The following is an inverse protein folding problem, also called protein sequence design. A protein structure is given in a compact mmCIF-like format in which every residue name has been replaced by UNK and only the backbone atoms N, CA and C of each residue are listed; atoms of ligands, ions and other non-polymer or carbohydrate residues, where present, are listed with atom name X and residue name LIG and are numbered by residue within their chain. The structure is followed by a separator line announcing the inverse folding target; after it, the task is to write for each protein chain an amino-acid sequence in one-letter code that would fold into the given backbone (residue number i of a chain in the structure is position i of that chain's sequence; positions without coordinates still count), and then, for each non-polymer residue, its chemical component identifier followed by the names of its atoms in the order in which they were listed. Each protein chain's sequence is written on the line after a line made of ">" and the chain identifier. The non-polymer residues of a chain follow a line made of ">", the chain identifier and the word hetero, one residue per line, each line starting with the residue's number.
data_IF_633320109679
#
_entry.id   IF_633320109679
#
_cell.length_a   1.000
_cell.length_b   1.000
_cell.length_c   1.000
_cell.angle_alpha   90.00
_cell.angle_beta   90.00
_cell.angle_gamma   90.00
#
_symmetry.space_group_name_H-M   'P 1'
#
loop_
_entity.id
_entity.type
_entity.pdbx_description
1 polymer ?
#
# COMPACT_ATOMS: atom_id res chain seq x y z
N UNK A 1 15.91 1.65 3.76
CA UNK A 1 14.23 1.55 3.93
C UNK A 1 13.81 -0.04 3.51
N UNK A 2 12.88 -0.19 4.42
CA UNK A 2 12.68 -1.55 4.38
C UNK A 2 11.73 -1.65 3.06
N UNK A 3 11.87 -2.28 2.71
CA UNK A 3 10.94 -3.23 1.26
C UNK A 3 9.76 -3.31 1.85
N UNK A 4 8.50 -3.02 0.92
CA UNK A 4 7.19 -2.75 1.51
C UNK A 4 6.50 -4.51 1.15
N UNK A 5 6.22 -4.94 2.38
CA UNK A 5 5.80 -6.41 2.39
C UNK A 5 4.49 -6.43 1.14
N UNK A 6 4.79 -6.75 0.01
CA UNK A 6 3.74 -7.21 -1.32
C UNK A 6 3.22 -8.26 -0.30
N UNK A 7 2.11 -8.40 -0.14
CA UNK A 7 0.95 -9.65 -0.02
C UNK A 7 0.35 -10.45 -1.64
N UNK A 8 0.77 -11.50 -1.96
CA UNK A 8 0.62 -12.12 -3.13
C UNK A 8 -1.00 -12.57 -3.15
N UNK A 9 -1.86 -11.61 -3.58
CA UNK A 9 -3.32 -11.88 -2.94
C UNK A 9 -3.94 -13.00 -4.01
N UNK A 10 -3.52 -13.79 -4.78
CA UNK A 10 -4.17 -14.55 -5.34
C UNK A 10 -3.71 -15.86 -4.58
N UNK A 11 -2.46 -16.06 -3.58
CA UNK A 11 -2.21 -16.62 -2.64
C UNK A 11 -2.83 -16.85 -1.29
N UNK A 12 -2.91 -15.59 -1.15
CA UNK A 12 -4.18 -14.85 0.28
C UNK A 12 -5.45 -15.87 -0.12
N UNK A 13 -5.89 -15.39 -1.41
CA UNK A 13 -6.98 -15.88 -1.67
C UNK A 13 -7.76 -17.60 -1.75
N UNK A 14 -6.12 -18.07 -2.22
CA UNK A 14 -6.15 -19.51 -2.10
C UNK A 14 -6.25 -20.29 -0.51
N UNK A 15 -5.42 -19.52 0.05
CA UNK A 15 -5.35 -19.82 1.51
C UNK A 15 -6.56 -19.88 2.36
N UNK A 16 -7.45 -18.59 1.78
CA UNK A 16 -8.54 -18.43 2.31
C UNK A 16 -9.85 -19.78 2.20
N UNK A 17 -9.64 -20.04 0.80
CA UNK A 17 -10.02 -21.31 0.28
C UNK A 17 -10.22 -22.31 0.95
N UNK A 18 -8.78 -22.73 1.22
CA UNK A 18 -8.14 -23.85 1.62
C UNK A 18 -8.96 -24.28 3.52
N UNK A 19 -8.48 -23.05 4.27
CA UNK A 19 -8.73 -22.90 5.28
C UNK A 19 -10.38 -23.18 5.52
N UNK A 20 -11.34 -22.99 4.53
CA UNK A 20 -12.65 -22.95 4.93
C UNK A 20 -12.88 -24.30 4.29
N UNK A 21 -12.05 -24.96 3.43
CA UNK A 21 -12.34 -26.06 3.25
C UNK A 21 -12.01 -27.66 3.79
N UNK A 22 -11.08 -27.45 4.59
CA UNK A 22 -10.43 -27.94 5.58
C UNK A 22 -9.85 -27.18 7.14
N UNK A 23 -11.31 -27.20 7.37
CA UNK A 23 -11.12 -26.72 9.12
C UNK A 23 -10.22 -27.13 10.20
N UNK A 24 -9.83 -28.99 9.71
CA UNK A 24 -9.04 -29.76 10.99
C UNK A 24 -7.45 -29.15 10.29
N UNK A 25 -7.33 -29.18 8.66
CA UNK A 25 -5.90 -28.47 8.59
C UNK A 25 -5.87 -27.70 9.06
N UNK A 26 -6.71 -26.61 9.17
CA UNK A 26 -6.34 -25.20 9.73
C UNK A 26 -6.02 -25.44 10.72
N UNK A 27 -6.25 -25.71 11.67
CA UNK A 27 -6.45 -26.07 13.21
C UNK A 27 -4.73 -26.87 13.18
N UNK A 28 -4.35 -27.64 12.35
CA UNK A 28 -3.01 -28.23 12.35
C UNK A 28 -2.10 -27.58 12.36
N UNK A 29 -2.00 -26.71 10.98
CA UNK A 29 -1.34 -25.51 10.35
C UNK A 29 -1.28 -24.81 11.36
N UNK A 30 -1.99 -23.35 11.94
CA UNK A 30 -1.99 -22.64 13.26
C UNK A 30 -1.06 -23.41 14.46
N UNK A 31 -1.55 -24.47 14.91
CA UNK A 31 -0.43 -25.08 15.62
C UNK A 31 0.77 -25.10 15.63
N UNK A 32 1.30 -25.71 14.23
CA UNK A 32 2.21 -25.93 13.60
C UNK A 32 2.93 -24.56 13.68
N UNK A 33 2.70 -23.51 13.51
CA UNK A 33 3.06 -21.94 13.05
C UNK A 33 3.32 -21.61 14.50
N UNK A 34 2.40 -21.63 15.33
CA UNK A 34 2.75 -21.15 17.05
C UNK A 34 3.46 -22.26 17.64
N UNK A 35 3.70 -22.90 17.00
CA UNK A 35 4.92 -24.01 17.92
C UNK A 35 6.41 -23.17 17.41
N UNK A 36 6.61 -23.14 15.94
CA UNK A 36 7.63 -22.11 15.38
C UNK A 36 8.22 -21.41 16.18
N UNK A 37 6.94 -20.71 16.33
CA UNK A 37 7.10 -19.15 16.59
C UNK A 37 6.97 -19.37 18.47
N UNK A 38 6.84 -19.90 19.31
CA UNK A 38 7.63 -20.60 20.28
C UNK A 38 8.85 -20.97 20.52
N UNK A 39 9.26 -21.35 19.73
CA UNK A 39 10.35 -22.33 19.66
C UNK A 39 11.48 -21.13 19.02
N UNK A 40 11.00 -20.25 18.58
CA UNK A 40 12.08 -19.32 17.84
C UNK A 40 12.69 -19.72 16.43
N UNK A 41 12.09 -20.79 16.21
CA UNK A 41 12.88 -21.49 15.13
C UNK A 41 11.99 -21.46 13.66
N UNK A 42 12.67 -21.81 12.46
CA UNK A 42 11.87 -21.93 11.51
C UNK A 42 11.40 -23.03 10.54
N UNK A 43 11.41 -24.05 11.46
CA UNK A 43 11.34 -25.46 11.68
C UNK A 43 11.19 -25.97 12.73
N UNK A 44 10.08 -26.70 12.91
CA UNK A 44 9.50 -28.29 13.21
C UNK A 44 10.75 -29.24 13.48
N UNK A 45 11.25 -29.90 14.63
CA UNK A 45 11.84 -31.54 14.44
C UNK A 45 10.83 -31.82 14.43
N UNK A 46 11.34 -33.68 13.26
CA UNK A 46 9.83 -34.52 12.69
C UNK A 46 9.85 -34.94 14.14
N UNK A 47 8.45 -34.94 14.45
CA UNK A 47 7.87 -35.01 15.06
C UNK A 47 7.30 -36.76 14.51
N UNK A 48 7.67 -37.66 15.56
CA UNK A 48 7.52 -38.84 15.11
C UNK A 48 5.98 -39.56 14.92
N UNK A 49 5.06 -38.91 15.27
CA UNK A 49 3.47 -38.81 15.73
C UNK A 49 2.39 -38.05 14.92
N UNK A 50 3.25 -36.64 14.45
CA UNK A 50 2.60 -35.75 14.32
C UNK A 50 2.61 -35.73 12.52
N UNK A 51 3.70 -35.66 11.87
CA UNK A 51 4.06 -35.83 10.26
C UNK A 51 3.39 -36.77 9.99
N UNK A 52 2.39 -38.30 10.94
CA UNK A 52 1.78 -39.17 10.26
C UNK A 52 0.28 -38.59 10.34
N UNK A 53 0.12 -37.63 10.16
CA UNK A 53 -1.81 -36.89 10.23
C UNK A 53 -1.87 -37.13 8.76
N UNK A 54 -3.14 -36.86 8.15
CA UNK A 54 -4.25 -36.98 6.78
C UNK A 54 -3.62 -35.22 6.42
N UNK A 55 -3.66 -34.36 7.85
CA UNK A 55 -3.61 -33.69 7.22
C UNK A 55 -2.24 -32.69 7.33
N UNK A 56 -1.47 -32.69 7.70
CA UNK A 56 -0.15 -32.39 7.36
C UNK A 56 0.43 -33.34 6.21
N UNK A 57 0.27 -34.31 6.19
CA UNK A 57 0.33 -35.16 4.11
C UNK A 57 -0.25 -34.18 3.31
N UNK A 58 -1.92 -33.71 3.45
CA UNK A 58 -2.72 -33.14 2.46
C UNK A 58 -1.66 -31.70 2.39
N UNK A 59 -1.71 -30.95 3.57
CA UNK A 59 -0.75 -29.93 3.15
C UNK A 59 0.60 -29.50 2.73
N UNK A 60 1.04 -31.10 2.47
CA UNK A 60 2.72 -30.81 1.68
C UNK A 60 2.34 -31.57 0.46
N UNK A 61 1.15 -32.09 0.13
CA UNK A 61 0.39 -32.20 -1.12
C UNK A 61 0.65 -30.88 -1.94
N UNK A 62 -0.51 -30.08 -0.90
CA UNK A 62 -0.84 -28.95 -1.85
C UNK A 62 -0.27 -27.66 -1.73
N UNK A 63 1.48 -28.32 -1.37
CA UNK A 63 2.59 -27.36 -0.73
C UNK A 63 2.55 -26.21 0.23
N UNK A 64 1.71 -25.93 0.98
CA UNK A 64 1.94 -25.00 2.21
C UNK A 64 2.78 -25.65 3.14
N UNK A 65 2.97 -26.70 3.15
CA UNK A 65 4.51 -27.35 4.05
C UNK A 65 5.69 -27.94 3.05
N UNK A 66 6.56 -27.65 3.70
CA UNK A 66 7.87 -28.66 3.00
C UNK A 66 8.63 -29.32 4.14
N UNK A 67 8.45 -30.72 3.71
CA UNK A 67 8.81 -31.62 5.08
C UNK A 67 10.45 -31.98 4.43
N UNK A 68 11.60 -32.01 5.37
CA UNK A 68 12.87 -32.18 4.97
C UNK A 68 13.88 -32.83 6.15
N UNK A 69 14.77 -33.60 5.43
CA UNK A 69 15.50 -33.99 6.97
C UNK A 69 15.78 -33.42 8.21
N UNK A 70 15.50 -31.95 7.80
CA UNK A 70 15.78 -30.90 9.22
C UNK A 70 14.75 -31.17 9.98
N UNK A 71 13.32 -31.40 9.18
CA UNK A 71 12.50 -31.12 10.04
C UNK A 71 11.27 -30.50 8.95
N UNK A 72 9.68 -29.26 9.57
CA UNK A 72 8.74 -29.46 8.59
C UNK A 72 8.79 -27.92 8.89
N UNK A 73 8.25 -27.08 7.83
CA UNK A 73 8.42 -25.57 7.88
C UNK A 73 7.14 -25.28 6.67
N UNK A 74 7.14 -24.10 6.60
CA UNK A 74 6.23 -23.10 5.44
C UNK A 74 6.85 -23.36 4.19
N UNK A 75 6.35 -23.56 3.14
CA UNK A 75 6.86 -22.91 2.13
C UNK A 75 7.38 -21.88 1.93
N UNK A 76 6.81 -20.62 2.45
CA UNK A 76 7.24 -19.42 2.94
C UNK A 76 6.55 -18.45 3.67
N UNK A 77 6.76 -17.28 3.72
CA UNK A 77 6.53 -16.50 5.07
C UNK A 77 5.10 -15.88 5.18
N UNK A 78 4.71 -16.24 3.90
CA UNK A 78 3.30 -15.57 3.60
C UNK A 78 1.88 -16.93 4.30
N UNK A 79 2.63 -18.04 3.79
CA UNK A 79 1.77 -19.24 4.45
C UNK A 79 2.19 -19.53 5.96
N UNK A 80 3.42 -18.85 6.50
CA UNK A 80 3.65 -18.96 7.83
C UNK A 80 2.63 -18.34 8.76
N UNK A 81 2.80 -16.65 8.29
CA UNK A 81 2.06 -15.35 8.63
C UNK A 81 0.64 -15.61 8.54
N UNK A 82 0.31 -16.34 7.91
CA UNK A 82 -1.38 -16.63 7.56
C UNK A 82 -1.86 -17.64 9.03
N UNK A 83 -1.27 -18.95 8.98
CA UNK A 83 -1.38 -19.25 10.08
C UNK A 83 -1.03 -19.08 11.59
N UNK A 84 0.03 -18.23 11.30
CA UNK A 84 0.58 -17.97 12.58
C UNK A 84 -1.21 -16.97 12.94
N UNK A 85 -1.32 -15.88 12.34
CA UNK A 85 -2.26 -14.84 12.45
C UNK A 85 -3.33 -15.47 13.05
N UNK A 86 -3.95 -16.22 12.43
CA UNK A 86 -4.86 -17.39 12.85
C UNK A 86 -4.85 -18.01 13.98
N UNK A 87 -3.94 -18.75 14.58
CA UNK A 87 -3.20 -18.95 15.86
C UNK A 87 -3.30 -17.88 16.91
N UNK A 88 -2.74 -16.94 16.43
CA UNK A 88 -2.34 -15.21 17.43
C UNK A 88 -4.61 -15.01 18.06
N UNK A 89 -5.40 -14.99 16.56
CA UNK A 89 -6.64 -14.90 16.71
C UNK A 89 -7.24 -15.38 17.84
N UNK A 90 -7.03 -16.88 17.77
CA UNK A 90 -7.83 -18.08 18.69
C UNK A 90 -7.34 -17.73 20.19
N UNK A 91 -5.89 -17.18 20.17
CA UNK A 91 -5.76 -18.02 21.87
C UNK A 91 -5.36 -16.25 22.26
N UNK A 92 -5.19 -14.93 21.48
CA UNK A 92 -4.93 -13.81 22.29
C UNK A 92 -5.66 -12.92 21.89
N UNK A 93 -6.37 -12.41 20.27
CA UNK A 93 -7.03 -11.44 20.02
C UNK A 93 -8.78 -11.83 20.16
N UNK A 94 -9.19 -12.82 20.53
CA UNK A 94 -10.48 -13.11 19.74
C UNK A 94 -11.25 -12.39 20.97
N UNK A 95 -10.79 -12.05 22.38
CA UNK A 95 -12.57 -11.08 23.24
C UNK A 95 -11.18 -10.12 23.11
N UNK A 96 -9.77 -9.58 22.61
CA UNK A 96 -9.69 -8.18 22.82
C UNK A 96 -10.09 -7.58 21.99
N UNK A 97 -10.69 -7.95 21.12
CA UNK A 97 -11.34 -6.98 19.46
C UNK A 97 -12.61 -5.84 20.49
N UNK A 98 -13.47 -6.28 21.04
CA UNK A 98 -14.48 -5.54 22.18
C UNK A 98 -13.90 -4.34 22.90
N UNK A 99 -12.04 -4.66 23.03
CA UNK A 99 -11.80 -3.75 24.11
C UNK A 99 -10.51 -2.87 23.50
N UNK A 100 -11.11 -1.90 22.21
CA UNK A 100 -10.06 -1.33 20.98
C UNK A 100 -8.94 -1.24 21.79
N UNK A 101 -8.79 -0.27 22.61
CA UNK A 101 -7.58 0.29 23.35
C UNK A 101 -6.77 -0.92 23.02
N UNK A 102 -7.32 -1.62 24.65
CA UNK A 102 -6.24 -2.77 24.70
C UNK A 102 -6.18 -4.10 23.25
N UNK A 103 -6.25 -4.12 22.59
CA UNK A 103 -6.95 -4.26 21.29
C UNK A 103 -5.17 -3.97 20.25
N UNK A 104 -5.01 -3.24 20.21
CA UNK A 104 -4.04 -1.85 19.58
C UNK A 104 -2.89 -2.22 20.32
N UNK A 105 -3.04 -1.45 21.98
CA UNK A 105 -1.92 -2.24 22.86
C UNK A 105 -1.31 -3.51 22.45
N UNK A 106 -2.38 -4.54 22.19
CA UNK A 106 -2.02 -5.57 22.26
C UNK A 106 -1.07 -5.51 20.64
N UNK A 107 -1.12 -5.12 19.71
CA UNK A 107 -0.96 -5.42 18.38
C UNK A 107 0.49 -4.72 18.26
N UNK A 108 0.73 -3.40 18.79
CA UNK A 108 1.74 -2.68 19.45
C UNK A 108 3.13 -3.62 19.84
N UNK A 109 2.51 -4.42 21.02
CA UNK A 109 3.63 -5.39 21.69
C UNK A 109 4.17 -6.58 20.81
N UNK A 110 2.98 -7.04 20.24
CA UNK A 110 3.29 -8.13 19.30
C UNK A 110 4.56 -7.74 18.05
N UNK A 111 4.24 -6.31 17.67
CA UNK A 111 4.89 -5.76 17.00
C UNK A 111 6.22 -5.87 17.24
N UNK A 112 6.72 -5.18 18.54
CA UNK A 112 8.09 -5.19 19.37
C UNK A 112 8.44 -6.78 19.81
N UNK A 113 7.78 -7.27 19.81
CA UNK A 113 7.97 -8.73 20.10
C UNK A 113 8.73 -9.70 18.89
N UNK A 114 8.57 -9.34 17.62
CA UNK A 114 8.81 -9.48 16.23
C UNK A 114 9.95 -9.14 15.76
N UNK A 115 10.21 -7.77 16.32
CA UNK A 115 11.38 -7.00 15.60
C UNK A 115 12.80 -7.60 15.63
N UNK A 116 12.92 -8.88 16.69
CA UNK A 116 14.02 -9.60 16.59
C UNK A 116 14.60 -10.73 15.87
N UNK A 117 13.28 -11.13 14.61
CA UNK A 117 12.74 -12.67 13.70
C UNK A 117 12.33 -12.13 12.54
N UNK A 118 13.19 -12.28 11.52
CA UNK A 118 12.74 -11.54 10.05
C UNK A 118 11.65 -12.64 9.50
N UNK A 119 11.86 -13.64 9.94
CA UNK A 119 10.74 -14.93 9.83
C UNK A 119 9.24 -14.62 10.10
N UNK A 120 9.07 -13.63 10.94
CA UNK A 120 7.53 -13.10 11.62
C UNK A 120 7.35 -11.81 11.73
N UNK A 121 8.25 -10.94 11.00
CA UNK A 121 8.01 -9.81 10.37
C UNK A 121 6.68 -9.79 9.38
N UNK A 122 5.63 -8.58 9.50
CA UNK A 122 4.47 -8.80 9.34
C UNK A 122 3.74 -9.27 9.76
N UNK A 123 3.46 -10.87 10.61
CA UNK A 123 2.52 -11.37 10.85
C UNK A 123 1.45 -10.56 11.63
N UNK A 124 1.81 -9.24 12.19
CA UNK A 124 0.59 -8.22 12.42
C UNK A 124 -0.21 -7.82 11.80
N UNK A 125 0.51 -7.39 10.31
CA UNK A 125 -0.26 -6.97 9.06
C UNK A 125 -1.03 -8.08 8.71
N UNK A 126 -0.66 -9.31 8.56
CA UNK A 126 -1.21 -10.64 8.02
C UNK A 126 -3.24 -10.58 9.43
N UNK A 127 -2.53 -10.50 10.51
CA UNK A 127 -3.38 -10.56 11.45
C UNK A 127 -4.96 -9.56 11.41
N UNK A 128 -4.50 -8.25 11.25
CA UNK A 128 -5.35 -7.20 10.68
C UNK A 128 -5.93 -7.63 9.32
N UNK A 129 -5.61 -8.22 8.59
CA UNK A 129 -5.95 -8.83 7.60
C UNK A 129 -6.93 -9.80 7.55
N UNK A 130 -6.42 -10.70 8.17
CA UNK A 130 -7.04 -11.80 8.67
C UNK A 130 -8.57 -11.73 9.91
N UNK A 131 -8.42 -10.69 10.16
CA UNK A 131 -9.36 -10.27 10.88
C UNK A 131 -10.32 -10.04 10.34
N UNK A 132 -10.20 -8.82 9.62
CA UNK A 132 -11.12 -7.79 8.52
C UNK A 132 -11.71 -8.65 7.42
N UNK A 133 -11.10 -9.83 7.05
CA UNK A 133 -11.97 -10.51 5.75
C UNK A 133 -12.49 -11.74 6.18
N UNK A 134 -12.12 -12.01 7.49
CA UNK A 134 -13.00 -13.71 7.74
C UNK A 134 -13.34 -13.70 9.26
N UNK A 135 -13.39 -12.62 9.68
CA UNK A 135 -13.84 -11.91 11.06
C UNK A 135 -14.97 -10.85 10.92
N UNK A 136 -14.79 -10.38 9.56
CA UNK A 136 -15.73 -9.08 9.54
C UNK A 136 -15.34 -7.77 10.25
N UNK A 137 -14.43 -7.50 11.17
CA UNK A 137 -13.99 -6.86 11.92
C UNK A 137 -12.95 -5.33 11.01
N UNK A 138 -14.20 -4.38 11.37
CA UNK A 138 -13.51 -3.29 10.96
C UNK A 138 -12.62 -2.53 11.69
N UNK A 139 -11.41 -2.40 11.27
CA UNK A 139 -9.86 -1.84 12.10
C UNK A 139 -10.00 -0.29 11.94
N UNK A 140 -10.13 0.15 10.65
CA UNK A 140 -10.10 1.67 10.14
C UNK A 140 -10.87 3.05 11.04
N UNK A 141 -11.71 2.33 11.45
CA UNK A 141 -12.62 3.27 12.36
C UNK A 141 -12.42 3.22 13.66
N UNK A 142 -11.33 2.42 14.24
CA UNK A 142 -10.90 2.48 15.49
C UNK A 142 -9.79 3.00 15.69
N UNK A 143 -9.01 2.90 14.75
CA UNK A 143 -7.48 3.42 15.08
C UNK A 143 -7.36 5.12 15.05
N UNK A 144 -8.27 5.96 14.81
CA UNK A 144 -7.61 7.11 14.55
C UNK A 144 -8.02 7.53 15.72
N UNK A 145 -8.85 7.31 16.69
CA UNK A 145 -9.06 8.09 18.33
C UNK A 145 -7.90 7.08 19.09
N UNK A 146 -7.17 6.00 18.48
CA UNK A 146 -5.88 5.47 19.46
C UNK A 146 -4.60 6.48 18.73
N UNK A 147 -4.66 6.78 18.02
CA UNK A 147 -3.58 7.70 17.30
C UNK A 147 -3.16 8.92 17.91
N UNK A 148 -4.41 9.57 18.15
CA UNK A 148 -4.51 10.75 19.37
C UNK A 148 -3.79 10.39 20.63
N UNK A 149 -3.88 9.44 21.52
CA UNK A 149 -3.78 8.89 23.04
C UNK A 149 -2.47 8.42 22.83
N UNK A 150 -1.59 7.69 21.85
CA UNK A 150 -0.72 7.17 21.72
C UNK A 150 0.91 7.69 22.17
N UNK A 151 1.90 7.49 22.46
CA UNK A 151 3.26 8.00 22.23
C UNK A 151 3.12 8.10 20.52
N UNK A 152 4.54 8.94 20.10
CA UNK A 152 4.26 9.42 18.78
C UNK A 152 5.42 7.79 18.10
N UNK A 153 6.13 7.36 18.87
CA UNK A 153 6.85 5.71 18.40
C UNK A 153 5.56 4.69 18.22
N UNK A 154 5.20 5.05 19.31
CA UNK A 154 3.15 3.62 18.80
C UNK A 154 2.88 3.96 17.90
N UNK A 155 2.20 5.36 17.58
CA UNK A 155 1.62 6.16 16.30
C UNK A 155 2.39 5.59 15.32
N UNK A 156 3.03 5.48 14.91
CA UNK A 156 4.32 5.34 13.32
C UNK A 156 4.28 3.85 13.45
N UNK A 157 4.46 3.19 14.73
CA UNK A 157 4.19 1.43 14.21
C UNK A 157 2.68 1.00 14.02
N UNK A 158 1.31 1.62 14.67
CA UNK A 158 0.13 1.64 14.09
C UNK A 158 -0.30 1.91 12.52
N UNK A 159 0.37 3.10 12.17
CA UNK A 159 0.31 3.32 11.01
C UNK A 159 1.02 2.76 9.89
N UNK A 160 2.55 2.08 10.32
CA UNK A 160 2.70 1.40 9.20
C UNK A 160 1.77 -0.11 9.20
N UNK A 161 1.53 -0.53 10.73
CA UNK A 161 1.16 -1.67 9.70
C UNK A 161 -0.45 -1.07 9.40
N UNK A 162 -1.10 -0.26 9.93
CA UNK A 162 -3.01 -0.10 8.78
C UNK A 162 -2.38 0.07 7.64
N UNK A 163 -1.33 0.70 6.72
CA UNK A 163 -1.07 1.46 5.88
C UNK A 163 -0.65 0.16 5.25
N UNK A 164 0.14 -1.04 5.44
CA UNK A 164 0.73 -2.31 4.60
C UNK A 164 -0.65 -2.71 4.81
N UNK A 165 -1.74 -2.51 5.80
CA UNK A 165 -2.96 -4.29 5.42
C UNK A 165 -4.00 -3.17 4.46
N UNK A 166 -3.97 -2.07 4.18
CA UNK A 166 -5.26 -0.88 3.87
C UNK A 166 -5.30 -1.64 2.37
N UNK A 167 -4.35 -2.04 1.82
CA UNK A 167 -4.95 -2.66 -0.42
C UNK A 167 -5.70 -3.95 0.31
N UNK A 168 -5.52 -4.71 1.15
CA UNK A 168 -5.56 -6.14 1.31
C UNK A 168 -7.09 -6.15 2.63
N UNK A 169 -7.77 -5.11 2.76
CA UNK A 169 -8.57 -5.09 4.16
C UNK A 169 -10.12 -5.11 3.23
N UNK A 170 -10.29 -5.28 1.79
CA UNK A 170 -11.53 -5.47 1.42
C UNK A 170 -13.05 -4.19 1.44
N UNK A 171 -12.48 -3.07 2.51
CA UNK A 171 -13.47 -2.29 2.56
C UNK A 171 -14.26 -1.73 1.26
N UNK A 172 -15.16 -1.30 1.85
CA UNK A 172 -16.19 0.05 0.82
C UNK A 172 -14.91 0.99 0.82
N UNK A 173 -15.23 2.09 -0.40
CA UNK A 173 -14.64 3.26 -1.05
C UNK A 173 -15.17 4.13 0.40
N UNK A 174 -16.22 4.38 0.96
CA UNK A 174 -16.66 5.20 2.28
C UNK A 174 -15.53 4.77 2.92
N UNK A 175 -15.64 3.73 3.68
CA UNK A 175 -14.70 3.76 4.78
C UNK A 175 -13.47 4.41 4.80
N UNK A 176 -12.40 3.95 3.60
CA UNK A 176 -11.31 4.07 3.04
C UNK A 176 -11.31 5.50 2.86
N UNK A 177 -12.53 6.66 2.29
CA UNK A 177 -12.15 7.74 1.92
C UNK A 177 -12.37 8.27 3.46
N UNK A 178 -13.29 8.22 4.54
CA UNK A 178 -13.45 8.80 5.72
C UNK A 178 -12.03 8.56 6.49
N UNK A 179 -11.69 7.38 6.60
CA UNK A 179 -10.14 7.05 7.15
C UNK A 179 -9.03 7.94 6.65
N UNK A 180 -9.18 8.38 5.69
CA UNK A 180 -7.81 9.11 4.84
C UNK A 180 -8.36 10.96 5.81
N UNK A 181 -9.32 11.19 5.82
CA UNK A 181 -9.67 12.15 5.95
C UNK A 181 -9.62 13.04 7.24
N UNK A 182 -10.32 11.76 8.58
CA UNK A 182 -9.67 11.50 10.05
C UNK A 182 -8.56 11.17 9.68
N UNK A 183 -7.30 10.62 9.31
CA UNK A 183 -5.73 11.02 9.60
C UNK A 183 -5.53 12.08 9.39
N UNK A 184 -5.60 12.76 7.92
CA UNK A 184 -5.33 14.29 7.74
C UNK A 184 -5.55 15.35 8.86
N UNK A 185 -6.57 15.01 9.21
CA UNK A 185 -7.61 15.94 10.37
C UNK A 185 -6.97 15.66 11.88
N UNK A 186 -5.83 14.46 11.84
CA UNK A 186 -5.24 14.52 13.40
C UNK A 186 -3.69 14.82 13.26
N UNK A 187 -3.55 15.59 12.14
CA UNK A 187 -2.14 16.29 12.01
C UNK A 187 -1.02 15.43 12.19
N UNK A 188 -1.38 14.19 11.71
CA UNK A 188 -0.32 12.97 12.54
C UNK A 188 0.88 13.11 10.86
N UNK A 189 1.95 13.26 11.81
CA UNK A 189 3.62 13.51 10.85
C UNK A 189 3.54 13.39 9.60
N UNK A 190 4.03 13.58 8.60
CA UNK A 190 4.80 14.32 7.55
C UNK A 190 5.76 12.66 6.82
N UNK A 191 6.41 12.17 8.01
CA UNK A 191 7.02 11.14 7.83
C UNK A 191 6.20 9.65 6.85
N UNK A 192 4.40 10.02 7.50
CA UNK A 192 4.03 8.75 6.75
C UNK A 192 3.36 8.92 5.91
N UNK A 193 3.74 10.03 5.14
CA UNK A 193 2.79 10.54 3.80
C UNK A 193 3.00 9.26 2.35
N UNK A 194 4.41 9.27 2.57
CA UNK A 194 5.08 8.12 1.67
C UNK A 194 4.47 6.47 2.11
N UNK A 195 4.63 6.41 3.08
CA UNK A 195 4.15 4.90 3.07
C UNK A 195 2.72 4.66 2.90
N UNK A 196 1.50 5.48 3.35
CA UNK A 196 0.08 5.79 2.67
C UNK A 196 0.08 6.20 1.13
N UNK A 197 0.93 6.91 0.50
CA UNK A 197 1.03 7.11 -0.74
C UNK A 197 1.43 5.80 -1.20
N UNK A 198 2.29 5.11 -1.47
CA UNK A 198 2.36 3.72 -1.49
C UNK A 198 1.25 2.84 -1.36
N UNK A 199 0.53 2.79 -0.52
CA UNK A 199 -0.25 1.87 0.16
C UNK A 199 -1.77 2.22 -0.85
N UNK A 200 -2.40 3.47 -0.95
CA UNK A 200 -3.19 4.08 -1.96
C UNK A 200 -2.27 3.51 -3.32
N UNK A 201 -1.27 3.69 -3.57
CA UNK A 201 -1.24 3.23 -5.13
C UNK A 201 -1.17 1.47 -5.23
N UNK A 202 -0.51 0.88 -4.38
CA UNK A 202 -0.92 -0.35 -4.14
C UNK A 202 -2.33 -0.90 -4.13
N UNK A 203 -3.38 -0.36 -3.56
CA UNK A 203 -4.74 -0.76 -3.24
C UNK A 203 -5.35 -0.32 -4.48
N UNK A 204 -5.04 0.62 -5.61
CA UNK A 204 -5.72 1.33 -6.98
C UNK A 204 -5.45 0.03 -7.81
N UNK A 205 -3.90 -0.44 -7.46
CA UNK A 205 -3.43 -1.63 -8.63
C UNK A 205 -4.47 -2.66 -8.40
N UNK A 206 -4.49 -3.24 -7.20
CA UNK A 206 -4.91 -4.46 -6.45
C UNK A 206 -6.81 -3.87 -6.88
N UNK A 207 -7.00 -3.27 -6.37
CA UNK A 207 -8.78 -2.99 -6.17
C UNK A 207 -8.85 -1.34 -7.23
N UNK A 208 -8.66 -1.76 -8.69
CA UNK A 208 -8.86 -0.77 -9.34
C UNK A 208 -10.40 -0.15 -9.51
N UNK A 209 -11.47 -0.39 -9.09
CA UNK A 209 -12.78 0.14 -8.96
C UNK A 209 -12.54 1.06 -8.01
N UNK A 210 -12.54 0.66 -6.69
CA UNK A 210 -12.16 1.27 -5.80
C UNK A 210 -11.33 2.81 -6.11
N UNK A 211 -9.99 2.90 -6.98
CA UNK A 211 -9.13 3.61 -7.11
C UNK A 211 -9.81 4.64 -8.36
N UNK A 212 -10.86 4.02 -9.07
CA UNK A 212 -11.56 5.08 -10.24
C UNK A 212 -12.77 5.38 -9.14
N UNK A 213 -13.12 5.27 -8.03
CA UNK A 213 -13.57 5.87 -7.36
C UNK A 213 -13.49 7.00 -6.19
N UNK A 214 -12.11 6.65 -5.76
CA UNK A 214 -11.54 7.49 -4.90
C UNK A 214 -10.70 9.12 -6.01
N UNK A 215 -10.36 8.61 -7.20
CA UNK A 215 -9.93 9.56 -8.59
C UNK A 215 -11.61 10.12 -8.61
N UNK A 216 -12.71 9.65 -8.58
CA UNK A 216 -13.48 10.25 -9.18
C UNK A 216 -14.15 11.55 -7.98
N UNK A 217 -14.15 10.96 -6.87
CA UNK A 217 -14.17 11.83 -5.88
C UNK A 217 -13.73 12.77 -5.50
N UNK A 218 -12.54 12.86 -5.86
CA UNK A 218 -11.02 13.94 -5.56
C UNK A 218 -11.37 14.80 -6.84
N UNK A 219 -11.39 14.28 -7.91
CA UNK A 219 -11.66 15.38 -8.92
C UNK A 219 -13.05 16.28 -9.16
N UNK A 220 -13.95 15.33 -8.44
CA UNK A 220 -15.01 16.52 -8.12
C UNK A 220 -15.51 17.06 -6.77
N UNK A 221 -14.29 17.10 -5.93
CA UNK A 221 -14.32 17.21 -4.96
C UNK A 221 -12.80 17.81 -4.57
N UNK A 222 -12.32 18.81 -4.97
CA UNK A 222 -10.51 18.80 -4.64
C UNK A 222 -10.82 19.56 -3.48
N UNK A 223 -11.73 19.89 -2.77
CA UNK A 223 -11.73 20.47 -1.06
C UNK A 223 -11.50 19.29 -0.32
N UNK A 224 -10.99 18.59 -0.27
CA UNK A 224 -10.99 17.33 0.34
C UNK A 224 -10.05 17.39 0.90
N UNK A 225 -9.35 17.02 2.17
CA UNK A 225 -8.08 16.88 2.73
C UNK A 225 -7.16 16.09 2.06
N UNK A 226 -7.38 14.98 1.70
CA UNK A 226 -6.79 13.84 1.38
C UNK A 226 -6.63 13.75 0.00
N UNK A 227 -7.18 14.89 -1.03
CA UNK A 227 -6.79 15.00 -2.47
C UNK A 227 -5.42 15.03 -2.79
N UNK A 228 -4.53 15.44 -1.80
CA UNK A 228 -3.36 14.96 -2.07
C UNK A 228 -2.68 13.62 -2.67
N UNK A 229 -3.48 12.90 -2.02
CA UNK A 229 -3.13 11.12 -2.92
C UNK A 229 -3.95 10.85 -4.09
N UNK A 230 -4.04 11.91 -5.06
CA UNK A 230 -4.77 11.68 -6.24
C UNK A 230 -3.64 11.05 -7.06
N UNK A 231 -3.07 11.57 -6.76
CA UNK A 231 -1.52 11.30 -7.64
C UNK A 231 -0.94 9.36 -7.91
N UNK A 232 -1.27 9.00 -6.19
CA UNK A 232 -1.14 7.86 -5.93
C UNK A 232 -1.92 6.62 -6.62
N UNK A 233 -2.97 6.82 -6.44
CA UNK A 233 -4.38 6.05 -6.64
C UNK A 233 -3.98 6.12 -8.46
N UNK A 234 -4.13 7.64 -9.01
CA UNK A 234 -3.72 7.44 -10.49
C UNK A 234 -2.82 6.48 -10.93
N UNK A 235 -1.32 6.68 -10.25
CA UNK A 235 -0.30 5.68 -10.85
C UNK A 235 -0.50 4.26 -10.73
N UNK A 236 -1.24 3.84 -9.26
CA UNK A 236 -1.73 2.78 -9.22
C UNK A 236 -2.51 1.99 -10.23
N UNK A 237 -3.87 2.82 -10.69
CA UNK A 237 -4.72 2.33 -11.99
C UNK A 237 -3.47 2.51 -12.72
N UNK A 238 -2.76 2.94 -13.58
CA UNK A 238 -2.10 3.24 -14.30
C UNK A 238 -1.28 1.69 -14.48
N UNK A 239 -0.87 1.15 -13.69
CA UNK A 239 -0.08 -0.31 -13.78
C UNK A 239 -1.05 -1.25 -13.65
N UNK A 240 -2.34 -1.23 -13.42
CA UNK A 240 -3.18 -1.85 -13.57
C UNK A 240 -4.29 -1.89 -14.65
N UNK A 241 -4.78 -0.44 -15.34
CA UNK A 241 -6.10 -0.59 -15.74
C UNK A 241 -5.17 0.23 -17.46
N UNK A 242 -3.60 -0.06 -17.46
CA UNK A 242 -3.06 0.86 -18.34
C UNK A 242 -2.39 2.20 -18.46
N UNK A 243 -1.92 3.22 -18.98
CA UNK A 243 -0.93 4.65 -19.37
C UNK A 243 -1.97 5.32 -19.94
N UNK A 244 -2.38 4.75 -20.93
CA UNK A 244 -3.40 5.41 -21.94
C UNK A 244 -4.92 5.76 -21.08
N UNK A 245 -5.26 4.89 -19.83
CA UNK A 245 -6.82 5.26 -19.65
C UNK A 245 -6.44 5.70 -18.60
N UNK A 246 -5.20 6.25 -17.36
CA UNK A 246 -5.15 7.44 -16.77
C UNK A 246 -4.88 8.59 -17.41
N UNK A 247 -4.06 8.20 -18.40
CA UNK A 247 -3.31 9.58 -19.35
C UNK A 247 -4.88 10.54 -19.89
N UNK A 248 -5.72 10.25 -20.19
CA UNK A 248 -7.05 11.00 -20.38
C UNK A 248 -7.51 11.88 -19.34
N UNK A 249 -7.65 10.93 -18.43
CA UNK A 249 -8.23 11.57 -17.20
C UNK A 249 -7.53 12.86 -16.51
N UNK A 250 -6.02 12.26 -16.67
CA UNK A 250 -4.93 13.68 -16.19
C UNK A 250 -4.65 14.73 -17.23
N UNK A 251 -5.30 14.43 -18.20
CA UNK A 251 -4.95 15.52 -19.75
C UNK A 251 -6.22 16.93 -18.90
N UNK A 252 -7.30 15.57 -18.57
CA UNK A 252 -8.80 16.69 -18.54
C UNK A 252 -8.52 17.35 -16.98
N UNK A 253 -7.70 16.98 -16.18
CA UNK A 253 -7.31 17.54 -14.80
C UNK A 253 -6.49 18.67 -14.88
N UNK A 254 -5.50 18.87 -16.11
CA UNK A 254 -4.86 19.60 -16.54
C UNK A 254 -5.71 20.90 -17.34
N UNK A 255 -6.73 20.96 -17.71
CA UNK A 255 -7.89 21.80 -18.09
C UNK A 255 -8.79 22.60 -17.39
N UNK A 256 -8.35 21.86 -16.07
CA UNK A 256 -9.62 22.03 -14.96
C UNK A 256 -9.52 23.66 -14.47
N UNK A 257 -10.45 24.82 -14.15
CA UNK A 257 -10.30 25.91 -13.34
C UNK A 257 -9.77 25.69 -12.09
N UNK A 258 -9.61 24.43 -11.34
CA UNK A 258 -9.30 24.78 -9.92
C UNK A 258 -7.64 24.23 -10.33
N UNK A 259 -6.70 25.17 -9.46
CA UNK A 259 -5.65 24.65 -9.37
C UNK A 259 -4.96 23.76 -8.80
N UNK A 260 -5.49 23.32 -7.89
CA UNK A 260 -5.17 21.88 -7.12
C UNK A 260 -5.28 20.53 -8.12
N UNK A 261 -6.59 20.94 -8.75
CA UNK A 261 -6.40 19.53 -9.94
C UNK A 261 -5.74 19.99 -10.96
N UNK A 262 -5.12 21.41 -11.35
CA UNK A 262 -4.25 21.31 -12.55
C UNK A 262 -3.14 20.61 -12.18
N UNK A 263 -2.32 21.13 -10.97
CA UNK A 263 -1.25 20.94 -10.40
C UNK A 263 -1.11 18.96 -10.35
N UNK A 264 -2.60 18.55 -9.53
CA UNK A 264 -2.23 16.75 -9.85
C UNK A 264 -2.30 16.64 -11.14
N UNK A 265 -3.04 17.01 -12.33
CA UNK A 265 -3.00 16.62 -13.77
C UNK A 265 -1.87 16.79 -14.11
N UNK A 266 -0.53 17.84 -14.25
CA UNK A 266 0.53 17.69 -14.36
C UNK A 266 1.52 16.72 -13.90
N UNK A 267 1.18 16.61 -12.68
CA UNK A 267 2.23 15.94 -11.76
C UNK A 267 1.88 14.42 -12.33
N UNK A 268 0.74 13.70 -12.32
CA UNK A 268 0.38 12.52 -12.63
C UNK A 268 0.83 12.15 -14.10
N UNK A 269 0.81 13.36 -15.12
CA UNK A 269 1.43 12.81 -16.24
C UNK A 269 2.72 12.78 -16.29
N UNK A 270 3.64 13.82 -15.70
CA UNK A 270 5.01 13.70 -15.52
C UNK A 270 5.98 12.24 -15.05
N UNK A 271 4.66 11.66 -13.85
CA UNK A 271 4.77 10.33 -13.22
C UNK A 271 4.61 9.12 -13.96
N UNK A 272 4.07 9.01 -15.10
CA UNK A 272 2.95 8.05 -16.15
C UNK A 272 4.00 7.32 -16.69
N UNK A 273 4.72 6.16 -16.62
CA UNK A 273 5.53 5.32 -17.62
C UNK A 273 4.97 5.20 -19.11
N UNK A 274 5.56 6.22 -19.81
CA UNK A 274 5.56 6.09 -21.04
C UNK A 274 6.56 5.21 -22.05
N UNK A 275 6.07 4.27 -22.51
CA UNK A 275 6.29 3.20 -23.34
C UNK A 275 7.04 3.68 -24.59
N UNK A 276 8.89 3.47 -25.14
CA UNK A 276 9.19 3.93 -25.73
C UNK A 276 8.70 4.06 -27.10
N UNK A 277 7.58 2.88 -27.22
CA UNK A 277 7.25 2.26 -28.55
C UNK A 277 5.97 2.60 -29.02
N UNK A 278 5.11 2.52 -27.44
CA UNK A 278 3.57 2.33 -28.00
C UNK A 278 2.69 3.73 -27.16
N UNK A 279 3.55 4.18 -26.16
CA UNK A 279 2.92 5.50 -25.89
C UNK A 279 3.48 6.77 -26.66
N UNK A 280 4.41 7.21 -27.80
CA UNK A 280 5.44 7.94 -27.84
C UNK A 280 3.85 9.09 -28.40
N UNK A 281 2.60 8.58 -28.37
CA UNK A 281 1.83 9.40 -28.96
C UNK A 281 1.01 10.27 -27.32
N UNK A 282 0.98 9.58 -26.73
CA UNK A 282 0.80 9.98 -25.33
C UNK A 282 2.05 11.13 -24.69
N UNK A 283 2.81 10.64 -24.87
CA UNK A 283 3.76 11.23 -24.67
C UNK A 283 4.23 12.83 -25.12
N UNK A 284 3.91 12.85 -26.47
CA UNK A 284 3.75 13.81 -27.28
C UNK A 284 2.50 14.92 -26.79
N UNK A 285 1.62 13.97 -26.52
CA UNK A 285 0.48 15.06 -26.39
C UNK A 285 0.35 15.11 -24.75
N UNK A 286 1.46 15.25 -23.86
CA UNK A 286 1.72 15.14 -22.62
C UNK A 286 2.87 16.73 -23.19
N UNK A 287 3.57 16.37 -23.86
CA UNK A 287 4.44 17.78 -23.74
C UNK A 287 3.99 18.89 -24.41
N UNK A 288 3.29 18.71 -25.68
CA UNK A 288 2.41 19.77 -26.24
C UNK A 288 1.62 20.66 -25.18
N UNK A 289 0.67 20.03 -24.13
CA UNK A 289 0.20 20.46 -22.66
C UNK A 289 0.84 21.15 -22.23
N UNK A 290 1.95 20.56 -21.99
CA UNK A 290 3.20 21.49 -20.77
C UNK A 290 3.81 22.33 -21.45
N UNK A 291 4.03 22.51 -22.30
CA UNK A 291 4.93 23.68 -23.36
C UNK A 291 3.70 24.82 -23.55
N UNK A 292 2.36 24.66 -23.98
CA UNK A 292 1.16 25.58 -23.47
C UNK A 292 1.20 26.27 -22.57
N UNK A 293 0.85 25.15 -21.38
CA UNK A 293 0.72 25.91 -19.98
C UNK A 293 2.47 27.00 -19.74
N UNK A 294 3.87 26.24 -20.14
CA UNK A 294 4.70 26.91 -19.95
C UNK A 294 4.99 28.56 -20.47
N UNK A 295 3.90 28.29 -21.92
CA UNK A 295 3.95 29.77 -22.54
C UNK A 295 2.97 30.49 -21.85
N UNK A 296 1.90 30.21 -21.63
CA UNK A 296 0.85 31.08 -21.12
C UNK A 296 0.30 31.58 -19.58
N UNK A 297 1.28 30.29 -18.33
CA UNK A 297 1.85 30.62 -16.97
C UNK A 297 2.79 31.19 -16.71
N UNK A 298 2.44 32.19 -15.87
CA UNK A 298 3.50 33.17 -15.13
C UNK A 298 3.27 32.58 -13.65
N UNK A 299 2.70 32.11 -13.05
CA UNK A 299 2.28 31.66 -11.59
C UNK A 299 3.35 30.64 -11.11
N UNK A 300 4.27 31.25 -10.18
CA UNK A 300 5.65 30.47 -9.81
C UNK A 300 5.21 28.84 -9.52
N UNK A 301 3.95 28.46 -8.53
CA UNK A 301 3.68 27.21 -8.35
C UNK A 301 3.30 26.24 -9.36
N UNK A 302 2.76 26.77 -10.24
CA UNK A 302 2.77 25.77 -11.14
C UNK A 302 4.25 25.82 -12.00
N UNK A 303 4.66 26.77 -12.37
CA UNK A 303 6.21 26.48 -13.31
C UNK A 303 7.10 25.56 -12.05
N UNK A 304 6.64 25.31 -11.26
CA UNK A 304 7.45 24.53 -10.29
C UNK A 304 6.90 22.78 -10.48
N UNK A 305 5.74 23.12 -10.61
CA UNK A 305 5.34 21.51 -10.63
C UNK A 305 5.44 21.19 -12.57
N UNK A 306 5.66 22.23 -13.60
CA UNK A 306 5.50 21.98 -14.52
C UNK A 306 7.10 21.27 -14.49
N UNK A 307 8.46 21.93 -13.93
CA UNK A 307 9.85 21.82 -13.78
C UNK A 307 9.84 20.80 -13.22
N UNK A 308 9.21 20.51 -12.15
CA UNK A 308 9.25 18.39 -11.48
C UNK A 308 8.74 17.51 -12.34
N UNK A 309 7.77 17.66 -13.63
CA UNK A 309 7.24 17.12 -14.29
C UNK A 309 8.45 17.10 -15.48
N UNK A 310 8.39 17.94 -16.10
CA UNK A 310 9.61 17.77 -17.01
C UNK A 310 10.41 17.11 -16.50
N UNK A 311 11.00 17.10 -15.40
CA UNK A 311 12.40 16.65 -14.85
C UNK A 311 12.52 15.13 -14.77
N UNK A 312 11.36 14.36 -14.56
CA UNK A 312 10.56 13.07 -14.38
C UNK A 312 10.70 12.55 -15.75
N UNK A 313 10.39 13.39 -16.89
CA UNK A 313 10.89 13.03 -18.30
C UNK A 313 11.94 13.25 -19.37
N UNK A 314 12.79 14.09 -18.83
CA UNK A 314 14.38 14.00 -19.45
C UNK A 314 14.94 12.87 -19.76
N UNK A 315 15.04 11.83 -19.04
CA UNK A 315 15.15 10.24 -19.80
C UNK A 315 14.72 9.81 -20.97
N UNK A 316 13.60 10.03 -21.24
CA UNK A 316 12.65 9.49 -22.13
C UNK A 316 12.17 10.43 -23.29
N UNK A 317 12.39 11.88 -23.13
CA UNK A 317 12.44 13.24 -24.05
C UNK A 317 13.49 14.22 -23.67
N UNK A 318 14.09 14.13 -25.44
CA UNK A 318 15.18 15.65 -25.20
C UNK A 318 14.43 17.03 -25.46
N UNK A 319 13.11 16.98 -25.50
CA UNK A 319 12.09 17.93 -25.86
C UNK A 319 11.90 18.31 -24.03
N UNK A 320 11.99 17.77 -22.89
CA UNK A 320 11.42 17.90 -21.78
C UNK A 320 13.05 18.07 -21.22
N UNK A 321 14.36 17.90 -21.87
CA UNK A 321 15.51 17.86 -21.31
C UNK A 321 15.96 19.91 -21.67
N UNK A 322 15.40 20.09 -22.84
CA UNK A 322 15.49 21.37 -23.13
C UNK A 322 14.36 22.08 -22.49
N UNK A 323 13.65 21.88 -21.91
CA UNK A 323 12.71 22.67 -20.97
C UNK A 323 13.38 22.92 -20.13
N UNK A 324 13.54 21.78 -19.16
CA UNK A 324 14.02 21.95 -17.64
C UNK A 324 15.24 23.04 -17.90
N UNK A 325 16.36 22.42 -19.46
CA UNK A 325 17.65 23.11 -19.26
C UNK A 325 17.22 25.14 -19.44
N UNK A 326 16.22 25.19 -20.38
CA UNK A 326 15.53 26.73 -20.34
C UNK A 326 15.00 27.46 -18.90
N UNK A 327 14.04 26.75 -18.06
CA UNK A 327 13.15 26.54 -17.31
C UNK A 327 14.80 27.34 -16.34
N UNK A 328 15.76 26.46 -15.96
CA UNK A 328 17.01 26.65 -15.01
C UNK A 328 17.82 28.21 -15.30
N UNK A 329 18.01 28.55 -16.85
CA UNK A 329 17.94 29.81 -16.80
C UNK A 329 17.30 31.01 -16.23
N UNK A 330 15.88 30.82 -16.11
CA UNK A 330 15.01 31.47 -15.56
C UNK A 330 15.74 32.51 -14.08
N UNK A 331 15.68 33.63 -13.87
CA UNK A 331 15.69 34.01 -12.42
C UNK A 331 15.07 34.44 -11.68
N UNK A 332 14.56 33.18 -11.55
CA UNK A 332 13.38 32.69 -10.54
C UNK A 332 14.12 31.71 -9.44
N UNK A 333 14.54 32.05 -8.36
CA UNK A 333 15.33 31.33 -7.77
C UNK A 333 14.10 29.87 -6.74
N UNK A 334 12.74 30.14 -6.81
CA UNK A 334 12.05 29.00 -6.47
C UNK A 334 12.37 27.82 -7.82
N UNK A 335 12.51 28.60 -9.04
CA UNK A 335 12.25 27.05 -9.94
C UNK A 335 13.42 26.80 -10.09
N UNK A 336 14.60 27.33 -10.03
CA UNK A 336 16.19 26.84 -9.98
C UNK A 336 16.33 25.86 -8.99
N UNK A 337 15.71 25.93 -7.69
CA UNK A 337 15.88 25.28 -6.69
C UNK A 337 15.28 23.71 -7.22
N UNK A 338 14.15 24.26 -7.25
CA UNK A 338 13.23 22.98 -7.98
C UNK A 338 13.65 22.22 -8.42
N UNK A 339 14.79 22.87 -9.68
CA UNK A 339 15.32 21.95 -11.11
C UNK A 339 16.57 21.00 -10.26
N UNK A 340 16.94 22.43 -9.70
CA UNK A 340 18.71 21.54 -8.77
C UNK A 340 18.06 20.17 -7.71
N UNK A 341 16.70 19.92 -7.34
CA UNK A 341 16.21 19.07 -6.53
C UNK A 341 15.90 17.57 -8.08
N UNK A 342 15.72 17.62 -9.25
CA UNK A 342 16.34 16.64 -9.58
C UNK A 342 17.04 15.82 -10.45
#
# INVERSE_FOLDING_TARGET
>A
MAAMFEIDQLKLDALEKFSMAHPKCELVLSEIAHRMYSTKAPKIPPLSAEIDSEEVTLAIQVKILVQTHEGLSFKDSQHFAFFLAKALISSRFESLWEQRDRFWVELVQLQLEYLEFDIMRHTEVMLVIVLSRQYGIELLESIVPILKTVTQREQWILLQLVTFALPYLYLEMKIIANFLEDLHGAEISIFNNNNLAKALELLSKIRPKVGEELLETWTTTPSLKSFWLIISVAIGLAKKIGTRNVHSKAIDLIESPNESLINAGITICGLLYYDDTTDVDLLNKTLEKFDLLLQNEYRIPLRQVLAQAYGCLVTISEQAKLAVLTMSAEPVPEIQSQIASI
#
